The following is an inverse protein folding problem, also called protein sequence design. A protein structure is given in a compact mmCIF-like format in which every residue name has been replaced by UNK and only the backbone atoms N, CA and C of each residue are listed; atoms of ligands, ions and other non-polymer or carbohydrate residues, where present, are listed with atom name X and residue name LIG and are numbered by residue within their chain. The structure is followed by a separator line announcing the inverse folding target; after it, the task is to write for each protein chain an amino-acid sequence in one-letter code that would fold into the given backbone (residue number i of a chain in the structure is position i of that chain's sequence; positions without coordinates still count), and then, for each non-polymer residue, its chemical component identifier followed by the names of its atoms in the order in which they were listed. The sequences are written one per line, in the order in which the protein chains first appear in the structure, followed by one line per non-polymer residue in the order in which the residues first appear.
data_IF_857500631824
#
_entry.id   IF_857500631824
#
_cell.length_a   1.000
_cell.length_b   1.000
_cell.length_c   1.000
_cell.angle_alpha   90.00
_cell.angle_beta   90.00
_cell.angle_gamma   90.00
#
_symmetry.space_group_name_H-M   'P 1'
#
loop_
_entity.id
_entity.type
_entity.pdbx_description
1 polymer ?
#
# COMPACT_ATOMS: atom_id res chain seq x y z
N UNK A 1 24.60 -7.31 25.13
CA UNK A 1 24.08 -8.55 25.38
C UNK A 1 22.42 -7.98 25.04
N UNK A 2 21.64 -7.36 25.54
CA UNK A 2 20.57 -6.55 25.47
C UNK A 2 19.73 -6.74 23.50
N UNK A 3 20.67 -6.16 22.84
CA UNK A 3 20.52 -6.65 21.07
C UNK A 3 20.43 -7.83 20.89
N UNK A 4 21.49 -8.82 21.23
CA UNK A 4 21.44 -10.05 20.86
C UNK A 4 20.45 -11.07 21.30
N UNK A 5 19.84 -10.81 22.09
CA UNK A 5 18.33 -11.49 23.12
C UNK A 5 17.32 -10.54 22.20
N UNK A 6 17.29 -9.06 21.47
CA UNK A 6 15.87 -9.03 20.93
C UNK A 6 16.53 -9.12 19.10
N UNK A 7 17.63 -9.48 18.93
CA UNK A 7 17.63 -10.02 17.88
C UNK A 7 17.15 -11.39 17.73
N UNK A 8 17.36 -12.50 18.47
CA UNK A 8 16.69 -13.86 19.13
C UNK A 8 15.29 -13.68 18.74
N UNK A 9 14.66 -12.97 19.86
CA UNK A 9 13.45 -13.19 20.10
C UNK A 9 12.37 -12.50 18.66
N UNK A 10 13.24 -11.37 18.05
CA UNK A 10 12.47 -11.26 16.77
C UNK A 10 12.35 -12.14 15.81
N UNK A 11 13.59 -13.07 15.76
CA UNK A 11 13.99 -14.19 14.69
C UNK A 11 12.91 -15.38 15.37
N UNK A 12 12.70 -15.61 16.33
CA UNK A 12 11.90 -16.55 16.93
C UNK A 12 10.29 -16.24 16.43
N UNK A 13 9.73 -15.07 16.83
CA UNK A 13 8.48 -14.60 16.26
C UNK A 13 8.30 -14.29 14.47
N UNK A 14 9.32 -14.00 14.21
CA UNK A 14 9.49 -14.25 12.33
C UNK A 14 9.26 -15.34 11.85
N UNK A 15 9.71 -16.50 12.38
CA UNK A 15 9.95 -17.81 11.95
C UNK A 15 8.75 -18.34 12.56
N UNK A 16 7.88 -18.50 13.38
CA UNK A 16 6.53 -18.55 14.12
C UNK A 16 5.79 -18.04 13.32
N UNK A 17 5.68 -16.79 12.59
CA UNK A 17 5.01 -16.56 11.54
C UNK A 17 4.86 -16.97 10.46
N UNK A 18 5.94 -17.67 10.03
CA UNK A 18 6.32 -18.60 8.77
C UNK A 18 5.82 -19.60 8.91
N UNK A 19 6.01 -20.10 9.93
CA UNK A 19 5.96 -21.86 9.91
C UNK A 19 4.11 -21.34 10.02
N UNK A 20 3.63 -20.60 10.61
CA UNK A 20 1.85 -20.78 10.86
C UNK A 20 1.59 -20.14 9.74
N UNK A 21 2.13 -19.01 8.67
CA UNK A 21 1.84 -19.05 7.36
C UNK A 21 2.30 -20.42 6.21
N UNK A 22 2.84 -21.19 5.94
CA UNK A 22 3.14 -22.59 5.83
C UNK A 22 1.89 -23.25 6.43
N UNK A 23 1.41 -23.38 7.14
CA UNK A 23 0.57 -24.13 7.70
C UNK A 23 -0.93 -24.30 6.76
N UNK A 24 -1.18 -22.78 6.87
CA UNK A 24 -2.20 -22.19 6.28
C UNK A 24 -1.90 -22.36 5.06
N UNK A 25 -0.94 -22.54 4.23
CA UNK A 25 -0.60 -22.37 2.97
C UNK A 25 -0.96 -24.28 2.46
N UNK A 26 -0.35 -24.86 3.10
CA UNK A 26 -0.77 -26.55 3.16
C UNK A 26 -2.21 -26.68 2.98
N UNK A 27 -2.95 -26.11 4.53
CA UNK A 27 -4.04 -26.48 4.39
C UNK A 27 -4.99 -25.90 3.34
N UNK A 28 -5.40 -24.50 2.59
CA UNK A 28 -5.51 -24.13 1.65
C UNK A 28 -5.31 -25.06 0.41
N UNK A 29 -4.05 -25.65 -0.11
CA UNK A 29 -3.94 -26.63 -1.14
C UNK A 29 -4.69 -27.81 -1.23
N UNK A 30 -5.27 -28.21 0.54
CA UNK A 30 -5.72 -29.68 0.49
C UNK A 30 -7.09 -29.20 0.30
N UNK A 31 -7.77 -27.69 0.15
CA UNK A 31 -9.10 -27.58 0.75
C UNK A 31 -9.48 -27.50 1.56
N UNK A 32 -9.10 -27.61 3.02
CA UNK A 32 -8.93 -27.54 4.38
C UNK A 32 -9.63 -26.67 4.86
N UNK A 33 -10.74 -26.42 5.52
CA UNK A 33 -11.67 -25.31 6.38
C UNK A 33 -9.90 -24.52 6.96
N UNK A 34 -10.47 -23.23 7.75
CA UNK A 34 -8.97 -23.11 8.14
C UNK A 34 -9.49 -22.55 9.90
N UNK A 35 -10.68 -22.13 9.79
CA UNK A 35 -11.29 -21.17 11.24
C UNK A 35 -12.47 -22.10 11.74
N UNK A 36 -13.16 -21.11 12.52
CA UNK A 36 -14.26 -21.84 13.45
C UNK A 36 -15.56 -22.44 12.06
N UNK A 37 -16.29 -23.24 11.89
CA UNK A 37 -17.36 -23.66 11.13
C UNK A 37 -18.18 -21.94 10.83
N UNK A 38 -19.07 -22.25 9.61
CA UNK A 38 -19.33 -21.20 9.77
C UNK A 38 -20.82 -21.77 9.84
N UNK A 39 -21.85 -21.34 10.06
CA UNK A 39 -23.41 -21.45 10.50
C UNK A 39 -24.11 -22.33 9.72
N UNK A 40 -24.52 -23.08 10.06
CA UNK A 40 -25.00 -24.61 8.79
C UNK A 40 -24.06 -25.76 8.80
N UNK A 41 -22.88 -25.55 9.18
CA UNK A 41 -21.97 -26.25 9.29
C UNK A 41 -21.17 -27.00 10.45
N UNK A 42 -20.67 -27.77 10.81
CA UNK A 42 -19.95 -28.67 11.63
C UNK A 42 -18.57 -28.92 11.68
N UNK A 43 -17.48 -28.91 12.07
CA UNK A 43 -16.72 -29.25 12.32
C UNK A 43 -16.30 -30.84 12.45
N UNK A 44 -16.02 -31.72 11.82
CA UNK A 44 -15.91 -33.12 11.70
C UNK A 44 -14.42 -33.08 12.40
N UNK A 45 -13.80 -33.71 13.60
CA UNK A 45 -12.60 -34.12 13.84
C UNK A 45 -11.78 -35.06 13.38
N UNK A 46 -12.59 -35.93 12.53
CA UNK A 46 -11.79 -37.23 12.05
C UNK A 46 -10.79 -36.80 10.55
N UNK A 47 -12.24 -36.07 9.57
CA UNK A 47 -11.70 -35.56 8.58
C UNK A 47 -10.85 -34.14 8.22
N UNK A 48 -11.14 -33.55 9.40
CA UNK A 48 -10.07 -32.36 9.73
C UNK A 48 -11.11 -31.05 9.18
N UNK A 49 -11.90 -31.12 9.04
CA UNK A 49 -12.82 -30.32 7.41
C UNK A 49 -14.14 -30.11 8.43
N UNK A 50 -14.59 -29.40 7.32
CA UNK A 50 -16.50 -29.06 7.42
C UNK A 50 -17.07 -29.91 7.14
N UNK A 51 -17.98 -30.19 7.43
CA UNK A 51 -19.66 -31.15 7.22
C UNK A 51 -20.61 -30.04 7.32
N UNK A 52 -21.69 -30.47 6.50
CA UNK A 52 -22.93 -29.99 6.66
C UNK A 52 -23.78 -30.72 7.55
N UNK A 53 -23.86 -29.75 8.51
CA UNK A 53 -25.49 -30.31 9.76
C UNK A 53 -26.52 -30.17 9.12
N UNK A 54 -26.96 -31.68 9.47
CA UNK A 54 -28.36 -32.21 9.02
C UNK A 54 -29.38 -31.38 9.40
N UNK A 55 -29.53 -30.77 10.32
CA UNK A 55 -30.69 -29.72 10.49
C UNK A 55 -29.88 -28.26 10.60
N UNK A 56 -29.37 -27.46 10.65
CA UNK A 56 -29.01 -26.27 10.48
C UNK A 56 -28.80 -25.79 8.96
N UNK A 57 -28.04 -26.54 7.95
CA UNK A 57 -27.83 -26.34 6.30
C UNK A 57 -29.29 -26.34 6.37
N UNK A 58 -30.28 -27.40 6.40
CA UNK A 58 -31.89 -27.17 6.01
C UNK A 58 -32.51 -25.86 6.40
N UNK A 59 -31.81 -25.51 7.32
CA UNK A 59 -32.39 -23.98 7.67
C UNK A 59 -31.60 -23.01 7.13
N UNK A 60 -30.27 -22.39 6.93
CA UNK A 60 -29.71 -21.90 5.52
C UNK A 60 -30.16 -21.55 4.43
N UNK A 61 -30.62 -22.92 3.80
CA UNK A 61 -31.42 -23.50 2.37
C UNK A 61 -32.61 -22.35 2.64
N UNK A 62 -33.36 -22.81 3.79
CA UNK A 62 -34.49 -22.45 3.88
C UNK A 62 -34.71 -20.62 3.71
N UNK A 63 -33.49 -20.09 4.74
CA UNK A 63 -33.71 -18.78 4.89
C UNK A 63 -32.68 -17.71 3.75
N UNK A 64 -32.09 -18.93 2.69
CA UNK A 64 -31.91 -17.89 1.42
C UNK A 64 -32.49 -18.06 0.48
N UNK A 65 -34.18 -19.19 0.34
CA UNK A 65 -34.89 -18.92 -0.81
C UNK A 65 -35.94 -18.18 0.32
N UNK A 66 -36.62 -17.97 0.97
CA UNK A 66 -36.89 -16.75 2.06
C UNK A 66 -36.58 -15.40 1.09
N UNK A 67 -35.88 -15.58 1.49
CA UNK A 67 -34.97 -13.77 0.88
C UNK A 67 -34.62 -13.87 -0.48
N UNK A 68 -34.59 -14.83 -1.46
CA UNK A 68 -34.85 -14.84 -2.42
C UNK A 68 -35.78 -14.29 -2.98
N UNK A 69 -37.18 -14.73 -2.62
CA UNK A 69 -38.57 -14.19 -2.61
C UNK A 69 -38.89 -12.45 -2.73
N UNK A 70 -38.13 -12.00 -2.26
CA UNK A 70 -37.98 -10.45 -2.37
C UNK A 70 -38.90 -9.67 -1.34
N UNK A 71 -39.46 -10.50 -0.54
CA UNK A 71 -40.28 -9.91 0.79
C UNK A 71 -39.56 -10.01 2.30
N UNK A 72 -38.56 -10.32 2.86
CA UNK A 72 -38.12 -10.20 4.03
C UNK A 72 -36.83 -9.26 3.82
N UNK A 73 -36.63 -8.58 4.99
CA UNK A 73 -35.46 -7.41 5.22
C UNK A 73 -34.52 -8.59 6.16
N UNK A 74 -33.23 -8.05 6.14
CA UNK A 74 -32.52 -8.36 7.23
C UNK A 74 -32.97 -8.46 8.22
N UNK A 75 -33.56 -7.78 8.75
CA UNK A 75 -34.79 -8.04 10.22
C UNK A 75 -35.46 -8.99 10.45
N UNK A 76 -36.49 -9.51 9.73
CA UNK A 76 -37.36 -10.57 9.32
C UNK A 76 -36.45 -10.88 9.33
N UNK A 77 -35.48 -11.80 8.55
CA UNK A 77 -34.57 -12.80 8.17
C UNK A 77 -33.74 -12.98 9.52
N UNK A 78 -33.91 -12.04 10.57
CA UNK A 78 -32.84 -12.37 12.17
C UNK A 78 -33.88 -12.84 12.67
N UNK A 79 -35.48 -12.24 12.53
CA UNK A 79 -36.53 -13.06 12.92
C UNK A 79 -36.85 -14.25 12.85
N UNK A 80 -37.04 -14.72 11.65
CA UNK A 80 -37.06 -15.69 10.97
C UNK A 80 -36.21 -16.92 11.71
N UNK A 81 -34.75 -16.46 11.94
CA UNK A 81 -33.72 -17.44 12.18
C UNK A 81 -34.29 -17.96 13.84
N UNK A 82 -34.75 -16.73 14.52
CA UNK A 82 -34.36 -16.69 15.88
C UNK A 82 -35.79 -17.57 16.31
N UNK A 83 -36.78 -17.68 15.59
CA UNK A 83 -38.56 -18.62 15.57
C UNK A 83 -37.74 -19.86 15.24
N UNK A 84 -36.45 -20.08 14.96
CA UNK A 84 -35.91 -21.80 14.45
C UNK A 84 -35.14 -21.82 15.09
N UNK A 85 -35.04 -21.38 16.25
CA UNK A 85 -33.59 -21.09 17.48
C UNK A 85 -32.40 -21.10 17.21
N UNK A 86 -32.04 -19.66 16.05
CA UNK A 86 -30.88 -19.52 15.90
C UNK A 86 -30.60 -18.31 16.46
N UNK A 87 -30.46 -18.10 18.09
CA UNK A 87 -30.45 -17.24 18.71
C UNK A 87 -28.64 -16.56 18.78
N UNK A 88 -28.44 -15.91 19.69
CA UNK A 88 -27.04 -15.53 20.11
C UNK A 88 -27.13 -16.09 21.27
N UNK A 89 -26.00 -16.20 21.96
CA UNK A 89 -25.43 -16.48 23.29
C UNK A 89 -26.23 -15.95 24.50
N UNK A 90 -26.83 -14.77 24.46
CA UNK A 90 -27.78 -14.13 25.09
C UNK A 90 -29.10 -14.52 24.94
N UNK A 91 -29.69 -14.97 24.16
CA UNK A 91 -31.33 -15.82 23.35
C UNK A 91 -31.29 -14.30 22.70
N UNK A 92 -30.52 -13.53 22.13
CA UNK A 92 -31.44 -12.27 21.18
C UNK A 92 -30.98 -12.58 19.58
N UNK A 93 -32.38 -12.01 18.77
CA UNK A 93 -32.22 -12.25 17.56
C UNK A 93 -30.34 -12.43 16.86
N UNK A 94 -30.25 -12.31 15.88
CA UNK A 94 -29.01 -12.06 15.25
C UNK A 94 -28.63 -10.62 14.70
N UNK A 95 -27.87 -10.22 14.34
CA UNK A 95 -27.54 -8.61 14.64
C UNK A 95 -27.78 -8.76 12.85
N UNK A 96 -28.11 -7.15 12.22
CA UNK A 96 -28.49 -6.56 10.33
C UNK A 96 -26.89 -7.14 9.62
N UNK A 97 -25.57 -7.36 10.89
CA UNK A 97 -24.65 -7.20 10.31
C UNK A 97 -24.19 -9.05 9.95
N UNK A 98 -24.46 -9.46 11.15
CA UNK A 98 -24.00 -10.85 11.11
C UNK A 98 -25.10 -11.51 9.72
N UNK A 99 -26.12 -11.09 9.98
CA UNK A 99 -27.74 -11.69 8.85
C UNK A 99 -26.96 -11.31 7.16
N UNK A 100 -26.42 -10.18 6.90
CA UNK A 100 -25.43 -9.74 5.67
C UNK A 100 -24.43 -10.66 5.73
N UNK A 101 -23.43 -10.98 6.46
CA UNK A 101 -22.40 -11.52 6.80
C UNK A 101 -22.64 -12.84 6.31
N UNK A 102 -23.99 -13.77 6.38
CA UNK A 102 -24.44 -15.16 6.67
C UNK A 102 -24.30 -14.86 4.90
N UNK A 103 -25.13 -14.15 4.53
CA UNK A 103 -26.18 -14.18 3.43
C UNK A 103 -24.87 -13.46 2.16
N UNK A 104 -23.94 -13.10 2.24
CA UNK A 104 -22.80 -12.78 1.68
C UNK A 104 -21.63 -13.73 1.60
N UNK A 105 -21.64 -14.69 2.85
CA UNK A 105 -20.68 -15.73 3.10
C UNK A 105 -20.88 -16.72 1.49
N UNK A 106 -19.68 -16.77 0.72
CA UNK A 106 -19.16 -17.73 -0.46
C UNK A 106 -18.67 -19.24 0.11
N UNK A 107 -18.59 -19.57 1.95
CA UNK A 107 -18.48 -20.69 2.22
C UNK A 107 -19.58 -21.40 2.11
N UNK A 108 -20.63 -21.22 1.32
CA UNK A 108 -21.85 -22.19 1.61
C UNK A 108 -21.92 -22.75 0.16
N UNK A 109 -21.06 -22.35 -0.76
CA UNK A 109 -20.67 -22.68 -2.23
C UNK A 109 -19.69 -23.31 -2.92
N UNK A 110 -18.78 -23.68 -1.44
CA UNK A 110 -17.52 -24.36 -1.24
C UNK A 110 -16.16 -23.46 -1.54
N UNK A 111 -16.22 -21.94 -0.91
CA UNK A 111 -14.98 -21.49 -1.33
C UNK A 111 -14.23 -21.15 -0.12
N UNK A 112 -13.51 -20.99 -0.06
CA UNK A 112 -12.84 -20.81 1.41
C UNK A 112 -11.78 -19.56 1.35
N UNK A 113 -11.97 -18.26 1.85
CA UNK A 113 -11.25 -17.08 1.70
C UNK A 113 -10.07 -16.74 2.50
N UNK A 114 -8.74 -15.99 2.16
CA UNK A 114 -7.69 -16.23 2.69
C UNK A 114 -6.83 -15.05 1.98
N UNK A 115 -6.28 -13.93 2.89
CA UNK A 115 -5.72 -12.62 2.31
C UNK A 115 -6.55 -11.73 1.26
N UNK A 116 -8.02 -12.02 1.20
CA UNK A 116 -9.00 -11.50 0.39
C UNK A 116 -8.95 -12.32 -0.94
N UNK A 117 -8.15 -13.28 -1.16
CA UNK A 117 -8.57 -14.03 -2.48
C UNK A 117 -9.63 -15.71 -2.06
N UNK A 118 -9.76 -16.16 -2.92
CA UNK A 118 -11.14 -17.47 -2.85
C UNK A 118 -10.16 -18.94 -3.52
N UNK A 119 -10.45 -19.61 -2.94
CA UNK A 119 -9.86 -20.99 -2.74
C UNK A 119 -10.96 -22.14 -2.91
N UNK A 120 -10.60 -23.09 -3.63
CA UNK A 120 -11.59 -24.08 -3.43
C UNK A 120 -11.54 -25.30 -2.48
N UNK A 121 -12.51 -25.54 -1.92
CA UNK A 121 -12.82 -26.04 -0.51
C UNK A 121 -13.05 -27.60 -0.91
N UNK A 122 -12.91 -28.40 0.12
CA UNK A 122 -13.24 -30.00 -0.39
C UNK A 122 -14.19 -30.47 0.49
N UNK A 123 -14.71 -29.39 1.42
CA UNK A 123 -15.76 -29.88 1.33
C UNK A 123 -17.37 -29.87 1.21
N UNK A 124 -18.37 -30.14 1.17
CA UNK A 124 -19.75 -30.42 0.44
C UNK A 124 -20.38 -29.24 0.55
N UNK A 125 -20.99 -28.46 -0.43
CA UNK A 125 -21.41 -26.90 -0.86
C UNK A 125 -23.08 -27.29 0.07
N UNK A 126 -23.29 -26.31 0.80
CA UNK A 126 -24.91 -25.91 0.93
C UNK A 126 -25.97 -25.79 0.03
N UNK A 127 -25.49 -24.72 -0.68
CA UNK A 127 -26.22 -23.81 -1.38
C UNK A 127 -25.91 -24.03 -3.10
N UNK A 128 -26.77 -24.30 -4.34
CA UNK A 128 -26.19 -23.93 -5.75
C UNK A 128 -25.99 -22.81 -5.85
N UNK A 129 -24.98 -22.55 -6.61
CA UNK A 129 -24.58 -20.75 -7.40
C UNK A 129 -25.29 -20.06 -7.41
N UNK A 130 -27.06 -20.94 -8.68
CA UNK A 130 -28.02 -20.03 -8.54
C UNK A 130 -28.75 -19.55 -7.91
N UNK A 131 -29.11 -20.11 -6.96
CA UNK A 131 -29.73 -19.86 -5.46
C UNK A 131 -28.83 -18.40 -4.88
N UNK A 132 -27.50 -18.83 -4.45
CA UNK A 132 -26.89 -17.76 -4.18
C UNK A 132 -26.70 -16.45 -4.94
N UNK A 133 -26.38 -16.51 -6.49
CA UNK A 133 -26.54 -15.51 -7.14
C UNK A 133 -27.91 -14.77 -7.20
N UNK A 134 -28.78 -15.14 -7.26
CA UNK A 134 -30.27 -15.03 -7.08
C UNK A 134 -30.51 -13.56 -5.59
N UNK A 135 -29.90 -14.16 -4.36
CA UNK A 135 -29.85 -13.42 -3.52
C UNK A 135 -29.01 -12.13 -3.58
N UNK A 136 -27.50 -12.71 -4.03
CA UNK A 136 -26.92 -11.15 -4.51
C UNK A 136 -27.19 -10.70 -5.05
N UNK A 137 -28.05 -10.99 -6.32
CA UNK A 137 -28.51 -9.84 -6.99
C UNK A 137 -29.51 -9.03 -6.06
N UNK A 138 -30.49 -9.47 -5.24
CA UNK A 138 -31.44 -9.03 -4.27
C UNK A 138 -30.40 -7.75 -3.60
N UNK A 139 -29.53 -8.31 -2.94
CA UNK A 139 -28.59 -7.56 -2.15
C UNK A 139 -28.13 -6.51 -2.79
N UNK A 140 -27.39 -6.28 -4.12
CA UNK A 140 -27.51 -5.07 -5.20
C UNK A 140 -28.15 -4.11 -5.04
N UNK A 141 -29.43 -4.47 -5.46
CA UNK A 141 -30.59 -4.01 -6.00
C UNK A 141 -31.15 -3.08 -4.83
N UNK A 142 -31.29 -3.82 -2.98
CA UNK A 142 -31.20 -2.83 -1.79
C UNK A 142 -30.53 -2.14 -1.49
N UNK A 143 -29.24 -2.20 -1.84
CA UNK A 143 -28.12 -1.54 -1.28
C UNK A 143 -28.42 0.11 -2.07
N UNK A 144 -28.98 0.77 -1.29
CA UNK A 144 -28.57 2.22 -1.08
C UNK A 144 -27.80 2.78 -1.77
N UNK A 145 -26.13 2.56 -2.41
CA UNK A 145 -24.77 3.60 -1.97
C UNK A 145 -25.38 4.89 -1.46
N UNK A 146 -24.97 4.76 -0.42
CA UNK A 146 -25.19 6.59 -0.16
C UNK A 146 -24.22 7.46 -1.26
N UNK A 147 -24.92 8.09 -1.79
CA UNK A 147 -24.32 8.65 -2.98
C UNK A 147 -24.01 10.18 -2.13
N UNK A 148 -22.97 10.45 -1.32
CA UNK A 148 -22.57 11.27 -0.84
C UNK A 148 -22.15 12.11 -2.12
N UNK A 149 -22.91 13.00 -3.25
CA UNK A 149 -22.23 13.44 -3.92
C UNK A 149 -21.51 14.52 -3.70
N UNK A 150 -21.51 15.48 -2.92
CA UNK A 150 -20.25 16.21 -2.20
C UNK A 150 -19.33 15.90 -2.13
N UNK A 151 -17.68 15.86 -2.81
CA UNK A 151 -16.92 15.89 -2.02
C UNK A 151 -16.85 18.09 -1.12
N UNK A 152 -16.39 17.79 0.20
CA UNK A 152 -16.45 18.85 0.87
C UNK A 152 -14.66 18.89 0.42
N UNK A 153 -15.01 20.36 -0.18
CA UNK A 153 -13.69 20.79 -0.74
C UNK A 153 -13.34 21.49 0.23
N UNK A 154 -12.15 21.19 1.10
CA UNK A 154 -11.45 21.27 2.25
C UNK A 154 -9.86 20.93 2.00
N UNK A 155 -9.62 21.74 1.05
CA UNK A 155 -7.58 21.90 1.41
C UNK A 155 -6.99 21.00 2.24
N UNK A 156 -7.46 21.81 3.30
CA UNK A 156 -6.23 21.65 4.35
C UNK A 156 -6.37 20.42 5.22
N UNK A 157 -7.47 19.99 5.05
CA UNK A 157 -7.75 18.78 5.81
C UNK A 157 -6.62 17.23 6.11
N UNK A 158 -6.27 17.45 7.25
CA UNK A 158 -5.21 15.99 7.26
C UNK A 158 -3.94 16.84 7.74
N UNK A 159 -3.63 17.97 7.34
CA UNK A 159 -2.27 18.29 7.13
C UNK A 159 -2.03 18.72 8.84
N UNK A 160 -2.50 19.27 9.04
CA UNK A 160 -2.93 19.78 10.54
C UNK A 160 -3.14 19.23 11.70
N UNK A 161 -2.28 19.28 12.81
CA UNK A 161 -2.57 19.05 14.33
C UNK A 161 -2.77 19.72 15.59
N UNK A 162 -3.44 20.24 16.23
CA UNK A 162 -3.74 20.57 16.93
C UNK A 162 -2.32 20.59 18.10
N UNK A 163 -2.05 21.80 19.10
CA UNK A 163 -0.84 21.73 19.41
C UNK A 163 -1.36 21.61 20.86
N UNK A 164 -3.08 22.20 21.54
CA UNK A 164 -2.82 21.75 22.50
C UNK A 164 -3.70 20.16 22.90
N UNK A 165 -4.09 19.58 21.68
CA UNK A 165 -5.09 17.82 22.64
C UNK A 165 -3.62 16.94 21.18
N UNK A 166 -3.10 17.14 20.27
CA UNK A 166 -2.33 16.64 19.23
C UNK A 166 -3.50 15.71 18.52
N UNK A 167 -5.17 16.20 18.53
CA UNK A 167 -5.74 16.01 17.66
C UNK A 167 -5.59 16.35 16.32
N UNK A 168 -6.49 15.50 15.26
CA UNK A 168 -6.56 16.40 13.76
C UNK A 168 -6.96 17.15 13.54
N UNK A 169 -7.05 18.51 12.53
CA UNK A 169 -7.89 19.67 12.33
C UNK A 169 -8.67 19.23 11.40
N UNK A 170 -9.64 19.68 11.54
CA UNK A 170 -11.17 19.06 10.10
C UNK A 170 -11.83 20.51 9.86
N UNK A 171 -12.08 20.34 8.72
CA UNK A 171 -13.38 21.41 8.11
C UNK A 171 -14.64 20.96 8.35
N UNK A 172 -15.27 22.59 8.26
CA UNK A 172 -16.68 22.49 8.07
C UNK A 172 -16.81 23.59 7.28
N UNK A 173 -18.41 24.03 6.37
CA UNK A 173 -19.13 25.08 5.76
C UNK A 173 -19.93 25.49 6.93
N UNK A 174 -19.93 27.24 7.50
CA UNK A 174 -20.32 27.42 8.38
C UNK A 174 -21.67 28.55 7.35
N UNK A 175 -22.45 28.90 7.79
CA UNK A 175 -23.18 29.96 6.66
C UNK A 175 -23.40 31.48 7.98
N UNK A 176 -22.90 32.56 7.10
CA UNK A 176 -22.95 33.36 8.00
C UNK A 176 -23.67 34.37 7.36
N UNK A 177 -23.15 35.96 7.46
CA UNK A 177 -24.08 37.22 7.29
C UNK A 177 -23.78 37.64 5.49
N UNK A 178 -24.98 36.52 4.86
CA UNK A 178 -25.03 36.49 2.93
C UNK A 178 -23.69 35.63 2.94
N UNK A 179 -22.88 34.78 3.41
CA UNK A 179 -21.95 34.20 2.62
C UNK A 179 -21.90 32.44 3.36
N UNK A 180 -21.08 31.83 2.88
CA UNK A 180 -20.40 30.70 3.01
C UNK A 180 -19.44 30.36 3.13
N UNK A 181 -18.51 30.35 4.41
CA UNK A 181 -17.24 30.39 4.82
C UNK A 181 -16.97 29.12 5.57
N UNK A 182 -15.29 28.53 5.48
CA UNK A 182 -14.82 27.25 5.25
C UNK A 182 -13.95 27.56 6.88
N UNK A 183 -14.55 26.83 7.72
CA UNK A 183 -13.56 27.05 8.90
C UNK A 183 -13.01 26.08 9.19
N UNK A 184 -11.64 25.83 9.94
CA UNK A 184 -10.90 24.66 10.55
C UNK A 184 -11.10 24.33 11.79
N UNK A 185 -11.15 23.72 12.40
CA UNK A 185 -11.30 23.17 13.62
C UNK A 185 -10.30 22.09 14.56
N UNK A 186 -10.10 21.90 15.57
CA UNK A 186 -9.61 20.86 16.03
C UNK A 186 -10.75 19.93 16.28
N UNK A 187 -10.72 18.88 16.28
CA UNK A 187 -12.05 17.24 16.25
C UNK A 187 -11.88 17.22 17.86
N UNK A 188 -11.25 17.89 18.79
CA UNK A 188 -11.30 17.86 20.20
C UNK A 188 -11.36 15.97 21.34
N UNK A 189 -11.31 15.16 19.85
CA UNK A 189 -11.24 13.51 20.20
C UNK A 189 -10.35 13.26 21.40
N UNK A 190 -9.85 13.96 21.61
CA UNK A 190 -7.94 13.63 22.68
C UNK A 190 -8.10 13.94 24.08
N UNK A 191 -9.54 15.19 24.32
CA UNK A 191 -9.82 15.51 25.65
C UNK A 191 -10.52 16.57 25.56
N UNK A 192 -9.88 17.57 26.61
CA UNK A 192 -10.35 19.06 26.92
C UNK A 192 -9.66 19.78 26.13
N UNK A 193 -10.46 20.45 25.17
CA UNK A 193 -9.40 21.06 23.88
C UNK A 193 -9.98 22.74 24.09
N UNK A 194 -9.24 23.64 24.48
CA UNK A 194 -9.94 25.10 23.83
C UNK A 194 -9.74 26.28 22.67
N UNK A 195 -9.01 25.00 22.25
CA UNK A 195 -8.63 25.74 20.69
C UNK A 195 -10.21 26.02 20.18
N UNK A 196 -10.06 27.71 19.14
CA UNK A 196 -11.65 28.04 18.67
C UNK A 196 -11.57 27.63 17.05
N UNK A 197 -12.26 27.92 16.67
CA UNK A 197 -12.52 27.97 15.10
C UNK A 197 -11.73 28.57 14.00
N UNK A 198 -10.89 28.75 13.53
CA UNK A 198 -10.42 29.34 12.99
C UNK A 198 -10.73 29.33 11.21
N UNK A 199 -11.05 31.19 10.31
CA UNK A 199 -11.38 31.29 9.19
C UNK A 199 -10.20 30.50 8.35
N UNK A 200 -10.46 30.35 7.02
CA UNK A 200 -9.88 29.65 5.78
C UNK A 200 -8.45 31.23 5.70
N UNK A 201 -9.17 32.42 5.26
CA UNK A 201 -8.34 33.51 5.24
C UNK A 201 -7.23 33.32 6.17
N UNK A 202 -7.59 33.08 7.49
CA UNK A 202 -6.40 33.29 8.48
C UNK A 202 -5.67 31.96 8.45
N UNK A 203 -5.89 30.89 8.32
CA UNK A 203 -5.01 30.16 7.81
C UNK A 203 -3.94 30.14 6.64
N UNK A 204 -4.50 30.32 5.45
CA UNK A 204 -3.74 30.63 4.34
C UNK A 204 -2.53 31.73 4.88
N UNK A 205 -3.19 32.92 5.52
CA UNK A 205 -2.24 34.02 5.97
C UNK A 205 -1.11 33.69 6.89
N UNK A 206 -1.48 32.83 7.55
CA UNK A 206 -0.50 31.75 8.29
C UNK A 206 0.47 31.24 7.86
N UNK A 207 -0.36 30.50 6.83
CA UNK A 207 0.91 29.56 5.93
C UNK A 207 1.52 30.13 4.72
N UNK A 208 1.16 31.36 4.04
CA UNK A 208 1.85 32.48 3.58
C UNK A 208 2.83 32.76 4.44
N UNK A 209 3.10 33.88 5.25
CA UNK A 209 3.81 33.67 6.40
C UNK A 209 4.92 32.22 6.34
N UNK A 210 4.65 32.04 6.83
CA UNK A 210 5.56 30.53 6.76
C UNK A 210 6.00 30.09 5.20
N UNK A 211 5.74 30.16 4.48
CA UNK A 211 6.28 29.39 3.05
C UNK A 211 7.10 30.98 2.66
N UNK A 212 6.79 32.27 2.83
CA UNK A 212 7.51 33.33 2.84
C UNK A 212 9.05 33.39 3.69
N UNK A 213 9.11 32.93 4.73
CA UNK A 213 10.73 32.40 5.17
C UNK A 213 11.62 31.09 4.82
N UNK A 214 10.75 30.60 3.17
CA UNK A 214 11.43 29.44 2.82
C UNK A 214 11.90 29.55 1.54
N UNK A 215 11.47 30.68 0.88
CA UNK A 215 11.42 31.53 -0.19
C UNK A 215 12.15 32.24 -0.50
N UNK A 216 12.94 32.05 -1.67
CA UNK A 216 14.64 32.70 -2.24
C UNK A 216 13.57 33.85 -3.19
N UNK A 217 14.43 35.11 -3.31
CA UNK A 217 13.98 36.43 -4.40
C UNK A 217 14.53 35.65 -5.97
N UNK A 218 14.08 36.20 -6.72
CA UNK A 218 13.58 35.56 -8.20
C UNK A 218 15.21 36.05 -8.53
N UNK A 219 15.94 36.96 -8.37
CA UNK A 219 17.70 37.16 -8.81
C UNK A 219 18.21 36.27 -8.21
N UNK A 220 18.05 35.71 -7.39
CA UNK A 220 18.84 34.32 -6.57
C UNK A 220 18.54 33.65 -7.39
N UNK A 221 17.27 32.62 -7.39
CA UNK A 221 16.92 31.81 -8.05
C UNK A 221 17.68 31.31 -9.48
N UNK A 222 17.53 32.82 -9.98
CA UNK A 222 18.07 32.91 -11.56
C UNK A 222 19.63 32.46 -11.28
N UNK A 223 20.34 33.18 -10.31
CA UNK A 223 21.67 33.24 -9.88
C UNK A 223 22.00 31.30 -10.41
N UNK A 224 21.51 30.99 -8.85
CA UNK A 224 21.71 29.48 -8.42
C UNK A 224 21.50 29.09 -9.87
N UNK A 225 20.52 28.92 -10.70
CA UNK A 225 19.89 27.76 -11.78
C UNK A 225 21.52 28.36 -12.70
N UNK A 226 21.91 29.20 -12.77
CA UNK A 226 23.40 29.62 -14.04
C UNK A 226 24.05 28.90 -13.35
N UNK A 227 25.02 28.70 -11.91
CA UNK A 227 25.77 27.96 -11.16
C UNK A 227 25.75 27.00 -11.24
N UNK A 228 24.28 26.37 -10.92
CA UNK A 228 24.73 25.00 -11.46
C UNK A 228 24.70 24.13 -12.57
N UNK A 229 24.04 24.92 -13.45
CA UNK A 229 24.42 24.53 -14.67
C UNK A 229 26.10 24.47 -14.84
N UNK A 230 26.46 25.47 -15.01
CA UNK A 230 28.09 25.60 -14.57
C UNK A 230 28.61 24.57 -14.31
N UNK A 231 28.23 24.23 -12.84
CA UNK A 231 29.12 23.04 -12.17
C UNK A 231 28.71 21.94 -12.97
N UNK A 232 27.35 21.62 -13.22
CA UNK A 232 26.98 20.24 -13.99
C UNK A 232 28.15 19.91 -15.53
N UNK A 233 28.26 21.29 -15.89
CA UNK A 233 29.26 21.29 -17.10
C UNK A 233 30.55 21.03 -16.90
N UNK A 234 31.44 21.57 -15.53
CA UNK A 234 32.56 21.39 -15.14
C UNK A 234 32.54 20.02 -14.16
N UNK A 235 31.69 19.40 -13.84
CA UNK A 235 31.59 17.90 -13.46
C UNK A 235 31.69 17.12 -14.52
N UNK A 236 30.66 17.14 -15.78
CA UNK A 236 30.58 16.47 -16.65
C UNK A 236 31.74 16.15 -17.54
N UNK A 237 32.54 17.52 -17.52
CA UNK A 237 34.18 17.12 -18.09
C UNK A 237 35.17 16.81 -17.24
N UNK A 238 35.33 16.73 -16.28
CA UNK A 238 36.25 16.33 -14.58
C UNK A 238 35.95 14.58 -14.87
N UNK A 239 34.55 14.37 -14.68
CA UNK A 239 34.34 12.93 -14.17
C UNK A 239 34.17 11.95 -16.15
N UNK A 240 34.13 12.82 -16.77
CA UNK A 240 33.90 12.16 -18.31
C UNK A 240 35.40 11.74 -18.73
N UNK A 241 36.27 12.79 -18.51
CA UNK A 241 37.66 11.75 -18.49
C UNK A 241 38.66 10.61 -17.86
N UNK A 242 37.97 10.83 -16.44
CA UNK A 242 37.47 9.56 -15.99
C UNK A 242 36.97 8.05 -16.25
N UNK A 243 35.73 8.44 -16.70
CA UNK A 243 34.71 7.33 -17.18
C UNK A 243 35.55 6.85 -18.63
N UNK A 244 35.79 8.02 -19.54
CA UNK A 244 36.37 7.86 -20.59
C UNK A 244 37.68 6.96 -20.83
N UNK A 245 38.36 6.97 -19.50
CA UNK A 245 39.80 6.35 -19.27
C UNK A 245 39.58 5.03 -18.68
N UNK A 246 38.29 4.78 -18.14
CA UNK A 246 37.95 3.01 -17.49
C UNK A 246 37.46 2.32 -18.68
N UNK A 247 36.51 3.15 -19.54
CA UNK A 247 36.01 2.56 -21.07
C UNK A 247 37.06 2.54 -22.02
N UNK A 248 38.20 3.07 -21.87
CA UNK A 248 39.26 2.86 -22.66
C UNK A 248 40.07 1.48 -22.12
N UNK A 249 40.51 1.54 -20.99
CA UNK A 249 40.70 0.21 -20.26
C UNK A 249 40.33 -1.41 -20.22
N UNK A 250 38.78 -0.82 -19.82
CA UNK A 250 37.95 -1.82 -20.86
C UNK A 250 38.20 -2.61 -22.39
N UNK A 251 37.67 -1.43 -22.92
CA UNK A 251 38.16 -1.70 -24.63
C UNK A 251 39.51 -2.39 -24.67
N UNK A 252 40.78 -1.88 -24.52
CA UNK A 252 42.26 -2.41 -24.28
C UNK A 252 42.00 -3.86 -23.85
N UNK A 253 41.02 -4.38 -22.96
CA UNK A 253 41.67 -5.43 -21.82
C UNK A 253 40.03 -6.51 -22.72
N UNK A 254 39.55 -6.30 -23.77
CA UNK A 254 38.40 -7.07 -24.66
C UNK A 254 38.85 -7.39 -25.74
N UNK A 255 40.15 -6.60 -26.38
CA UNK A 255 41.31 -6.89 -27.32
C UNK A 255 41.78 -7.51 -27.18
N UNK A 256 42.52 -7.46 -26.07
CA UNK A 256 43.31 -8.47 -25.62
C UNK A 256 42.73 -10.00 -25.16
N UNK A 257 41.03 -9.83 -25.22
CA UNK A 257 41.15 -11.40 -24.38
C UNK A 257 40.19 -11.98 -25.99
N UNK A 258 40.22 -11.31 -26.93
CA UNK A 258 39.49 -11.33 -27.88
C UNK A 258 40.78 -12.48 -29.03
N UNK A 259 42.17 -11.03 -29.32
CA UNK A 259 43.07 -11.79 -29.53
C UNK A 259 43.72 -13.39 -29.19
N UNK A 260 43.64 -13.20 -27.87
CA UNK A 260 43.53 -14.22 -27.08
C UNK A 260 43.02 -15.85 -27.53
N UNK A 261 42.14 -15.31 -28.33
CA UNK A 261 41.23 -16.38 -28.86
C UNK A 261 41.77 -17.02 -29.98
N UNK A 262 42.20 -16.01 -30.63
CA UNK A 262 42.43 -16.14 -32.03
C UNK A 262 43.78 -16.85 -31.70
N UNK A 263 44.98 -16.42 -30.96
CA UNK A 263 46.47 -16.84 -30.66
C UNK A 263 45.45 -18.98 -30.17
N UNK A 264 44.96 -18.67 -29.75
CA UNK A 264 44.62 -20.14 -29.41
C UNK A 264 43.81 -20.76 -30.36
N UNK A 265 42.97 -20.57 -31.70
CA UNK A 265 42.55 -20.97 -32.67
C UNK A 265 43.40 -21.57 -33.53
N UNK A 266 45.18 -20.70 -33.55
CA UNK A 266 46.12 -21.03 -34.59
C UNK A 266 46.82 -22.09 -33.73
N UNK A 267 46.66 -22.35 -32.57
CA UNK A 267 47.40 -23.80 -32.06
C UNK A 267 48.56 -23.44 -31.40
N UNK A 268 49.17 -22.37 -31.39
CA UNK A 268 50.61 -21.12 -30.75
C UNK A 268 50.96 -21.65 -29.06
N UNK A 269 49.48 -21.83 -28.43
CA UNK A 269 49.42 -21.87 -27.00
C UNK A 269 49.13 -22.95 -26.39
N UNK A 270 49.84 -23.32 -25.36
CA UNK A 270 49.20 -24.41 -24.44
C UNK A 270 47.96 -24.46 -23.88
N UNK A 271 47.15 -25.19 -23.40
CA UNK A 271 45.96 -25.31 -23.26
C UNK A 271 46.08 -24.26 -21.23
N UNK A 272 47.27 -24.69 -20.99
CA UNK A 272 46.86 -24.10 -19.41
C UNK A 272 47.71 -22.91 -19.03
N UNK A 273 48.17 -22.15 -20.20
CA UNK A 273 48.90 -21.06 -20.13
C UNK A 273 47.37 -19.86 -20.62
N UNK A 274 46.58 -20.70 -21.58
CA UNK A 274 45.49 -19.74 -21.89
C UNK A 274 44.57 -19.67 -21.02
N UNK A 275 44.08 -20.68 -19.96
CA UNK A 275 43.36 -20.44 -19.06
C UNK A 275 43.95 -19.65 -18.28
N UNK A 276 44.68 -19.55 -17.55
CA UNK A 276 45.64 -18.72 -16.77
C UNK A 276 45.13 -17.14 -17.03
N UNK A 277 45.77 -17.02 -18.01
CA UNK A 277 45.72 -15.30 -19.14
C UNK A 277 44.30 -15.19 -18.76
N UNK A 278 42.95 -15.87 -19.07
CA UNK A 278 41.82 -15.68 -19.34
C UNK A 278 40.81 -15.44 -18.49
N UNK A 279 41.89 -15.93 -16.90
CA UNK A 279 41.37 -15.86 -15.67
C UNK A 279 41.30 -14.57 -15.58
N UNK A 280 42.85 -14.45 -15.60
CA UNK A 280 43.33 -12.89 -14.94
C UNK A 280 42.74 -11.83 -15.77
N UNK A 281 42.45 -11.91 -17.31
CA UNK A 281 41.59 -11.09 -17.95
C UNK A 281 40.35 -10.81 -17.86
N UNK A 282 39.78 -11.85 -17.37
CA UNK A 282 38.29 -11.66 -16.59
C UNK A 282 38.38 -11.32 -15.01
N UNK A 283 38.82 -11.23 -14.85
CA UNK A 283 39.32 -10.67 -13.01
C UNK A 283 39.51 -9.11 -12.85
N UNK A 284 40.50 -9.09 -14.27
CA UNK A 284 40.12 -7.55 -14.54
C UNK A 284 39.62 -7.06 -15.02
N UNK A 285 38.44 -7.28 -16.32
CA UNK A 285 36.93 -7.16 -16.74
C UNK A 285 35.91 -6.74 -15.55
N UNK A 286 36.26 -7.62 -14.66
CA UNK A 286 34.70 -7.50 -13.06
C UNK A 286 35.39 -6.73 -12.65
N UNK A 287 36.87 -6.21 -12.47
CA UNK A 287 37.20 -5.43 -11.32
C UNK A 287 36.94 -4.35 -12.45
N UNK A 288 37.06 -3.66 -13.18
CA UNK A 288 36.84 -2.56 -14.24
C UNK A 288 35.67 -2.22 -14.12
N UNK A 289 34.53 -2.80 -14.30
CA UNK A 289 33.20 -3.02 -14.37
C UNK A 289 32.69 -2.47 -13.02
N UNK A 290 33.36 -3.41 -12.13
CA UNK A 290 33.09 -2.40 -10.70
C UNK A 290 33.38 -1.09 -10.08
N UNK A 291 34.28 -0.75 -10.76
CA UNK A 291 35.32 0.45 -11.00
C UNK A 291 34.05 1.32 -11.61
N UNK A 292 33.30 0.99 -12.87
CA UNK A 292 32.59 1.82 -13.37
C UNK A 292 31.52 1.89 -12.85
N UNK A 293 30.74 1.16 -12.35
CA UNK A 293 29.99 1.05 -11.22
C UNK A 293 30.16 2.07 -10.26
N UNK A 294 31.08 1.66 -9.46
CA UNK A 294 31.31 2.71 -7.98
C UNK A 294 31.63 4.02 -8.70
N UNK A 295 31.96 4.40 -9.69
CA UNK A 295 32.52 5.63 -10.00
C UNK A 295 30.83 6.37 -10.53
N UNK A 296 30.01 5.93 -11.00
CA UNK A 296 28.58 6.04 -11.23
C UNK A 296 28.05 6.45 -10.21
N UNK A 297 27.90 5.37 -9.22
CA UNK A 297 27.41 5.83 -7.53
C UNK A 297 28.21 6.64 -7.05
N UNK A 298 29.55 7.20 -6.56
CA UNK A 298 30.38 8.43 -6.49
C UNK A 298 29.62 9.44 -7.63
N UNK A 299 29.40 9.29 -8.75
CA UNK A 299 28.65 10.09 -8.65
C UNK A 299 27.38 10.32 -8.05
N UNK A 300 27.42 10.77 -6.97
CA UNK A 300 25.82 11.25 -6.29
C UNK A 300 25.97 13.06 -6.98
N UNK A 301 25.64 13.25 -8.26
CA UNK A 301 25.12 14.11 -8.37
C UNK A 301 24.41 14.68 -7.62
N UNK A 302 25.07 15.89 -6.65
CA UNK A 302 24.71 16.35 -5.85
C UNK A 302 24.14 18.25 -6.56
N UNK A 303 24.50 17.83 -7.61
CA UNK A 303 23.47 19.33 -8.58
C UNK A 303 21.97 18.72 -8.88
N UNK A 304 21.56 17.60 -8.97
CA UNK A 304 20.49 17.21 -9.16
C UNK A 304 19.71 17.44 -7.81
N UNK A 305 19.94 16.82 -6.85
CA UNK A 305 19.01 17.66 -5.34
C UNK A 305 19.06 18.44 -5.41
N UNK A 306 20.45 19.87 -5.58
CA UNK A 306 20.31 21.15 -5.59
C UNK A 306 19.92 21.59 -6.84
N UNK A 307 19.26 21.32 -7.67
CA UNK A 307 18.53 21.84 -8.74
C UNK A 307 16.92 21.81 -8.39
N UNK A 308 16.72 20.20 -8.07
CA UNK A 308 15.28 19.98 -7.17
C UNK A 308 14.94 21.20 -6.08
N UNK A 309 15.79 21.11 -5.51
CA UNK A 309 15.67 22.38 -4.29
C UNK A 309 15.54 23.64 -4.85
N UNK A 310 16.13 23.89 -5.79
CA UNK A 310 16.46 25.18 -6.40
C UNK A 310 14.87 25.24 -7.38
N UNK A 311 14.26 24.64 -7.86
CA UNK A 311 12.58 24.60 -8.50
C UNK A 311 11.89 24.41 -7.44
N UNK A 312 12.23 23.72 -6.02
CA UNK A 312 11.11 24.13 -5.17
C UNK A 312 10.94 25.14 -4.59
N UNK A 313 12.23 25.74 -4.34
CA UNK A 313 11.79 26.89 -3.94
C UNK A 313 11.44 28.12 -4.90
N UNK A 314 11.24 28.05 -6.11
CA UNK A 314 10.96 28.69 -7.36
C UNK A 314 9.17 28.41 -7.00
N UNK A 315 8.83 27.25 -6.93
CA UNK A 315 7.58 26.74 -6.43
C UNK A 315 7.07 27.64 -5.49
N UNK A 316 7.27 27.92 -4.48
CA UNK A 316 7.12 28.43 -3.01
C UNK A 316 7.10 29.85 -3.12
N UNK A 317 8.08 30.42 -4.24
CA UNK A 317 7.65 31.79 -4.45
C UNK A 317 6.43 31.91 -5.14
N UNK A 318 6.05 31.04 -6.59
CA UNK A 318 4.68 31.40 -6.82
C UNK A 318 3.87 31.37 -5.81
N UNK A 319 3.64 30.16 -4.51
CA UNK A 319 2.50 29.49 -4.18
C UNK A 319 2.11 30.58 -3.06
N UNK A 320 2.94 31.40 -2.76
CA UNK A 320 2.90 32.58 -1.63
C UNK A 320 1.44 33.75 -2.35
N UNK A 321 1.97 33.85 -4.03
CA UNK A 321 0.95 34.62 -4.25
C UNK A 321 -0.30 34.22 -5.03
N UNK A 322 -0.24 32.39 -5.11
CA UNK A 322 -0.86 31.69 -5.79
C UNK A 322 -2.84 31.76 -4.64
N UNK A 323 -3.75 31.58 -5.30
CA UNK A 323 -5.36 31.29 -4.57
C UNK A 323 -5.39 30.28 -4.77
N UNK A 324 -4.80 28.95 -5.53
CA UNK A 324 -5.07 27.97 -5.13
C UNK A 324 -4.47 26.72 -4.11
N UNK A 325 -5.29 26.89 -2.95
CA UNK A 325 -5.23 26.37 -1.81
C UNK A 325 -4.81 24.95 -1.91
N UNK A 326 -5.25 24.11 -2.80
CA UNK A 326 -4.91 22.76 -3.33
C UNK A 326 -3.76 22.78 -2.92
N UNK A 327 -3.16 23.64 -4.41
CA UNK A 327 -1.37 23.59 -4.47
C UNK A 327 -0.74 23.68 -3.61
N UNK A 328 -0.90 24.96 -2.64
CA UNK A 328 -0.46 25.47 -1.27
C UNK A 328 -0.31 24.06 0.10
N UNK A 329 -1.48 23.07 -0.22
CA UNK A 329 -1.19 22.05 0.78
C UNK A 329 -0.24 20.79 -0.08
N UNK A 330 -0.08 21.21 -0.99
CA UNK A 330 0.39 19.32 -2.11
C UNK A 330 2.02 19.68 -1.83
N UNK A 331 2.40 20.90 -1.95
CA UNK A 331 3.61 21.59 -1.17
C UNK A 331 3.96 21.22 0.22
#
# INVERSE_FOLDING_TARGET
MLQVAFGQSKYYSDNLKQNVERGIRQKLRRGEWLTKAPFGYVNNVKTRNIEPDKLKSRLVVRAFKEFATGKHCYESISQFLADHGVVTRNGTPLSKCAVSAMLCNRAYLGFVKHHGEWYDGTFAPILSPDLFEAVQKRLRERAKPRKSKKHHDFPFTGLFRCGECGGMITAQWAKGHGGLYRYYRCTKKNGKCEQGYLREERLVSQVRVRLQQITLPDDWIEYMTKKTDEWEKEENVSSGSVVERIRGNERETQEKLDNLITLYLDGDIPKANYLAKKDELLLQKVSLAHKLDSARQERKNWVEPLREWILDMKKATQLVSSDNFFEIRDY
#
